data_IF_389070908070
#
_entry.id   IF_389070908070
#
_cell.length_a   1.000
_cell.length_b   1.000
_cell.length_c   1.000
_cell.angle_alpha   90.00
_cell.angle_beta   90.00
_cell.angle_gamma   90.00
#
_symmetry.space_group_name_H-M   'P 1'
#
loop_
_entity.id
_entity.type
_entity.pdbx_description
1 polymer ?
#
# COMPACT_ATOMS: atom_id res chain seq x y z
N UNK A 1 -0.21 6.40 -7.76
CA UNK A 1 0.36 7.83 -7.53
C UNK A 1 -0.45 8.45 -6.57
N UNK A 2 0.03 8.96 -5.56
CA UNK A 2 -0.66 9.68 -4.37
C UNK A 2 -0.34 11.02 -4.07
N UNK A 3 -1.12 11.66 -4.09
CA UNK A 3 -1.04 13.41 -4.49
C UNK A 3 -1.63 13.98 -2.96
N UNK A 4 -0.98 14.30 -2.14
CA UNK A 4 -0.93 14.77 -1.06
C UNK A 4 -1.34 16.22 -0.56
N UNK A 5 -2.00 16.74 -0.06
CA UNK A 5 -2.79 18.25 -0.24
C UNK A 5 -2.71 18.59 1.34
N UNK A 6 -1.48 19.07 1.77
CA UNK A 6 -1.15 19.60 3.31
C UNK A 6 -1.64 21.17 3.22
N UNK A 7 -1.99 21.56 4.46
CA UNK A 7 -1.89 22.73 5.10
C UNK A 7 -1.48 22.42 6.46
N UNK A 8 -0.56 23.12 7.31
CA UNK A 8 0.13 23.63 8.71
C UNK A 8 -0.02 24.91 8.81
N UNK A 9 -0.14 24.84 10.33
CA UNK A 9 -0.41 25.89 11.07
C UNK A 9 0.42 25.78 12.36
N UNK A 10 1.37 27.20 12.82
CA UNK A 10 2.17 27.36 13.99
C UNK A 10 0.90 27.23 15.05
N UNK A 11 0.92 26.64 16.33
CA UNK A 11 -0.19 26.84 17.07
C UNK A 11 0.61 27.66 18.05
N UNK A 12 2.18 27.97 18.54
CA UNK A 12 2.49 28.37 19.76
C UNK A 12 3.79 28.36 19.20
N UNK A 13 5.35 28.74 19.48
CA UNK A 13 6.73 29.03 18.94
C UNK A 13 7.21 27.70 18.66
N UNK A 14 6.45 26.82 19.48
CA UNK A 14 6.56 25.05 20.00
C UNK A 14 5.88 23.87 19.28
N UNK A 15 4.71 24.51 18.49
CA UNK A 15 3.81 23.32 18.31
C UNK A 15 3.15 23.91 17.40
N UNK A 16 3.54 23.25 15.76
CA UNK A 16 2.72 22.34 15.09
C UNK A 16 1.84 22.04 14.89
N UNK A 17 0.82 22.05 13.84
CA UNK A 17 -0.20 20.89 13.58
C UNK A 17 -0.22 21.25 12.25
N UNK A 18 -0.35 19.85 11.54
CA UNK A 18 -1.17 19.96 9.74
C UNK A 18 -1.27 18.80 9.74
N UNK A 19 -2.06 18.88 8.50
CA UNK A 19 -3.29 17.70 7.73
C UNK A 19 -3.51 18.47 6.65
N UNK A 20 -4.10 17.34 6.06
CA UNK A 20 -5.17 17.50 4.49
C UNK A 20 -5.87 16.14 3.92
N UNK A 21 -6.15 16.40 3.09
CA UNK A 21 -6.68 15.08 1.92
C UNK A 21 -5.25 14.23 1.12
N UNK A 22 -5.48 13.08 1.13
CA UNK A 22 -4.70 12.35 0.59
C UNK A 22 -4.94 11.70 -0.63
N UNK A 23 -5.50 12.41 -2.39
CA UNK A 23 -6.17 11.29 -3.06
C UNK A 23 -4.99 10.74 -3.80
N UNK A 24 -5.56 9.12 -3.77
CA UNK A 24 -4.48 7.91 -4.68
C UNK A 24 -5.02 7.70 -6.04
N UNK A 25 -4.81 7.78 -6.73
CA UNK A 25 -4.94 7.17 -8.19
C UNK A 25 -4.02 5.46 -8.23
N UNK A 26 -4.67 4.66 -8.74
CA UNK A 26 -4.43 3.11 -8.71
C UNK A 26 -4.33 2.45 -10.06
N UNK A 27 -3.41 2.32 -10.73
CA UNK A 27 -4.22 1.02 -11.92
C UNK A 27 -4.01 -0.73 -11.86
N UNK A 28 -4.83 -0.85 -11.95
CA UNK A 28 -4.60 -2.61 -11.92
C UNK A 28 -4.41 -2.80 -13.07
N UNK A 29 -3.66 -4.17 -13.58
CA UNK A 29 -3.81 -4.90 -15.15
C UNK A 29 -3.23 -6.10 -14.28
N UNK A 30 -3.93 -7.19 -14.37
CA UNK A 30 -4.04 -8.69 -14.34
C UNK A 30 -4.27 -9.33 -15.21
N UNK A 31 -3.29 -10.23 -15.95
CA UNK A 31 -3.25 -11.72 -16.74
C UNK A 31 -2.80 -12.74 -16.27
N UNK A 32 -3.99 -13.84 -16.05
CA UNK A 32 -4.05 -14.94 -16.12
C UNK A 32 -4.69 -15.86 -17.28
N UNK A 33 -3.67 -17.11 -17.46
CA UNK A 33 -3.78 -18.06 -18.20
C UNK A 33 -4.72 -19.06 -17.13
N UNK A 34 -5.55 -19.42 -18.41
CA UNK A 34 -6.49 -20.40 -17.96
C UNK A 34 -5.80 -21.83 -18.05
N UNK A 35 -4.91 -21.78 -19.06
CA UNK A 35 -4.67 -23.37 -19.21
C UNK A 35 -4.55 -24.38 -18.25
N UNK A 36 -4.24 -23.97 -16.53
CA UNK A 36 -4.20 -24.67 -15.59
C UNK A 36 -5.37 -25.26 -14.86
N UNK A 37 -6.06 -24.70 -15.63
CA UNK A 37 -7.72 -25.48 -15.26
C UNK A 37 -8.29 -26.69 -15.64
N UNK A 38 -8.37 -27.76 -14.90
CA UNK A 38 -8.75 -28.73 -15.43
C UNK A 38 -10.29 -28.88 -15.74
N UNK A 39 -10.60 -29.63 -16.82
CA UNK A 39 -10.14 -30.65 -17.49
C UNK A 39 -10.26 -29.72 -18.94
N UNK A 40 -9.00 -29.30 -19.04
CA UNK A 40 -8.80 -28.68 -20.80
C UNK A 40 -8.19 -29.50 -21.61
N UNK A 41 -8.63 -30.03 -21.97
CA UNK A 41 -7.03 -30.80 -23.51
C UNK A 41 -7.47 -29.59 -24.36
N UNK A 42 -6.01 -29.09 -24.61
CA UNK A 42 -5.74 -28.29 -25.46
C UNK A 42 -6.61 -26.69 -26.07
N UNK A 43 -5.81 -25.79 -25.02
CA UNK A 43 -5.87 -24.33 -25.88
C UNK A 43 -5.82 -23.32 -24.79
N UNK A 44 -4.59 -22.23 -24.99
CA UNK A 44 -4.29 -21.09 -23.96
C UNK A 44 -5.22 -20.27 -24.02
N UNK A 45 -5.68 -20.15 -23.21
CA UNK A 45 -7.25 -19.65 -22.47
C UNK A 45 -6.13 -18.29 -21.74
N UNK A 46 -6.39 -17.05 -22.13
CA UNK A 46 -6.46 -15.71 -21.27
C UNK A 46 -7.49 -14.90 -20.80
N UNK A 47 -7.27 -14.85 -19.43
CA UNK A 47 -8.35 -13.91 -18.75
C UNK A 47 -7.51 -12.38 -18.80
N UNK A 48 -7.99 -11.22 -18.74
CA UNK A 48 -7.10 -10.35 -18.38
C UNK A 48 -8.35 -8.85 -17.93
N UNK A 49 -7.98 -8.72 -16.80
CA UNK A 49 -8.60 -7.12 -16.10
C UNK A 49 -8.18 -6.08 -15.87
N UNK A 50 -8.21 -5.00 -16.61
CA UNK A 50 -7.60 -3.42 -16.41
C UNK A 50 -8.68 -2.53 -15.38
N UNK A 51 -8.36 -2.10 -14.72
CA UNK A 51 -9.04 -0.66 -14.57
C UNK A 51 -8.46 0.21 -13.69
N UNK A 52 -8.78 1.66 -13.61
CA UNK A 52 -8.12 3.27 -12.55
C UNK A 52 -8.98 3.00 -11.85
N UNK A 53 -8.69 3.05 -10.64
CA UNK A 53 -9.83 3.91 -9.41
C UNK A 53 -9.20 4.75 -8.89
N UNK A 54 -9.45 5.91 -8.13
CA UNK A 54 -9.38 6.56 -7.05
C UNK A 54 -9.77 6.57 -5.59
N UNK A 55 -9.04 6.98 -4.59
CA UNK A 55 -9.32 6.85 -3.62
C UNK A 55 -8.96 8.04 -2.89
N UNK A 56 -9.50 8.41 -1.59
CA UNK A 56 -9.68 8.93 -0.53
C UNK A 56 -9.13 9.04 0.73
N UNK A 57 -8.22 9.50 1.16
CA UNK A 57 -8.03 9.36 2.57
C UNK A 57 -7.70 10.54 3.11
N UNK A 58 -7.12 10.95 4.82
CA UNK A 58 -6.37 12.37 4.79
C UNK A 58 -4.96 11.69 6.16
N UNK A 59 -4.37 12.78 6.40
CA UNK A 59 -3.23 12.73 7.09
C UNK A 59 -3.02 14.11 8.04
N UNK A 60 -2.93 13.46 9.22
CA UNK A 60 -2.84 14.46 10.28
C UNK A 60 -1.16 14.35 10.97
N UNK A 61 -0.57 15.26 10.79
CA UNK A 61 0.26 15.49 11.98
C UNK A 61 1.29 16.63 12.95
N UNK A 62 2.06 16.21 14.16
CA UNK A 62 1.86 17.15 14.70
C UNK A 62 3.66 17.44 14.93
N UNK A 63 4.12 18.44 15.20
CA UNK A 63 5.72 18.94 15.13
C UNK A 63 5.82 19.98 16.73
N UNK A 64 6.59 19.15 17.64
CA UNK A 64 6.68 19.66 18.55
C UNK A 64 8.29 19.86 19.06
N UNK A 65 8.34 21.11 19.01
CA UNK A 65 10.25 21.34 19.37
C UNK A 65 10.02 22.11 20.97
N UNK A 66 10.26 21.29 21.57
CA UNK A 66 10.87 21.69 23.06
C UNK A 66 12.25 22.84 23.05
N UNK A 67 13.03 22.56 22.10
CA UNK A 67 13.70 23.35 22.46
C UNK A 67 14.22 23.64 21.08
N UNK A 68 15.14 24.42 20.60
CA UNK A 68 15.76 25.13 19.40
C UNK A 68 16.58 24.13 18.88
N UNK A 69 16.82 23.11 19.39
CA UNK A 69 18.13 21.77 19.14
C UNK A 69 17.08 20.69 19.00
N UNK A 70 16.38 20.54 19.29
CA UNK A 70 15.23 19.06 19.20
C UNK A 70 13.34 19.64 19.00
N UNK A 71 13.35 18.87 18.15
CA UNK A 71 12.27 17.92 16.86
C UNK A 71 11.65 16.72 17.07
N UNK A 72 9.99 16.89 17.69
CA UNK A 72 9.57 15.38 17.76
C UNK A 72 8.47 15.77 16.90
N UNK A 73 8.15 14.61 15.58
CA UNK A 73 7.18 14.76 15.05
C UNK A 73 6.09 13.20 15.15
N UNK A 74 4.95 13.62 14.75
CA UNK A 74 3.66 12.71 14.87
C UNK A 74 2.97 12.63 13.28
N UNK A 75 3.00 11.79 12.43
CA UNK A 75 1.87 11.59 11.26
C UNK A 75 1.50 10.27 11.13
N UNK A 76 0.39 10.71 11.13
CA UNK A 76 -1.13 9.43 10.83
C UNK A 76 -1.37 9.83 9.59
N UNK A 77 -1.84 8.37 8.78
CA UNK A 77 -2.21 8.18 7.62
C UNK A 77 -3.28 7.84 7.54
N UNK A 78 -4.56 8.11 6.89
CA UNK A 78 -5.67 7.49 7.13
C UNK A 78 -5.55 6.04 5.93
N UNK A 79 -6.51 4.99 6.86
CA UNK A 79 -6.36 4.22 5.67
C UNK A 79 -7.17 4.87 3.90
N UNK A 80 -6.80 4.09 2.93
CA UNK A 80 -7.57 4.51 1.67
C UNK A 80 -8.11 3.10 0.82
N UNK A 81 -9.68 3.26 0.50
CA UNK A 81 -10.11 2.47 -0.15
C UNK A 81 -10.14 2.63 -1.32
N UNK A 82 -9.70 1.12 -2.41
CA UNK A 82 -9.87 1.35 -3.75
C UNK A 82 -10.14 0.33 -3.67
N UNK A 83 -11.52 0.67 -4.75
CA UNK A 83 -13.05 -0.25 -5.45
C UNK A 83 -12.72 -0.44 -7.15
N UNK A 84 -11.61 -1.54 -7.80
CA UNK A 84 -11.89 -1.91 -8.53
C UNK A 84 -12.91 -2.34 -9.54
N UNK A 85 -13.25 -1.87 -10.99
CA UNK A 85 -14.74 -2.61 -11.24
C UNK A 85 -14.22 -3.15 -12.53
N UNK A 86 -13.73 -4.49 -12.74
CA UNK A 86 -13.98 -4.63 -15.07
C UNK A 86 -14.43 -5.63 -15.28
N UNK A 87 -14.84 -5.62 -16.40
CA UNK A 87 -15.53 -7.05 -17.21
C UNK A 87 -14.20 -7.40 -17.85
N UNK A 88 -13.78 -8.73 -17.44
CA UNK A 88 -12.65 -9.70 -17.77
C UNK A 88 -12.66 -9.65 -19.79
N UNK A 89 -11.64 -9.13 -19.97
CA UNK A 89 -11.40 -9.82 -21.55
C UNK A 89 -11.05 -11.00 -21.62
N UNK A 90 -11.46 -11.90 -22.31
CA UNK A 90 -10.50 -13.24 -22.30
C UNK A 90 -10.70 -13.57 -24.10
N UNK A 91 -9.88 -14.41 -23.89
CA UNK A 91 -8.66 -14.50 -25.42
C UNK A 91 -8.74 -15.94 -25.71
N UNK A 92 -8.52 -16.90 -26.77
CA UNK A 92 -8.26 -17.97 -26.83
C UNK A 92 -8.31 -19.07 -25.78
N UNK A 93 -10.24 -18.86 -25.83
CA UNK A 93 -10.83 -19.62 -24.95
C UNK A 93 -10.86 -21.26 -25.18
N UNK A 94 -11.08 -21.07 -26.54
CA UNK A 94 -11.23 -22.79 -26.63
C UNK A 94 -12.45 -23.64 -26.63
N UNK A 95 -12.34 -24.90 -26.08
CA UNK A 95 -13.67 -25.35 -25.36
C UNK A 95 -13.92 -24.87 -24.37
N UNK A 96 -13.01 -24.25 -23.54
CA UNK A 96 -13.83 -23.77 -21.94
C UNK A 96 -14.23 -22.15 -22.71
N UNK A 97 -14.31 -21.85 -23.39
CA UNK A 97 -15.39 -20.46 -23.96
C UNK A 97 -16.80 -20.53 -24.00
N UNK A 98 -17.08 -22.08 -24.52
CA UNK A 98 -18.59 -22.95 -24.50
C UNK A 98 -19.07 -23.02 -23.20
N UNK A 99 -18.41 -23.53 -22.05
CA UNK A 99 -18.43 -23.70 -20.88
C UNK A 99 -18.54 -22.20 -19.90
N UNK A 100 -17.84 -21.71 -20.01
CA UNK A 100 -17.89 -20.53 -19.13
C UNK A 100 -19.18 -19.44 -20.15
N UNK A 101 -19.32 -19.01 -21.76
CA UNK A 101 -20.21 -18.91 -21.90
C UNK A 101 -21.72 -19.49 -21.37
N UNK A 102 -22.23 -21.13 -21.19
CA UNK A 102 -23.05 -21.63 -21.05
C UNK A 102 -23.46 -21.47 -19.32
N UNK A 103 -22.26 -21.13 -18.75
CA UNK A 103 -22.74 -20.46 -17.21
C UNK A 103 -22.77 -18.90 -16.89
N UNK A 104 -22.63 -18.64 -18.03
CA UNK A 104 -22.98 -16.87 -18.17
C UNK A 104 -21.35 -16.22 -17.11
N UNK A 105 -20.88 -16.76 -17.70
CA UNK A 105 -19.18 -15.89 -16.96
C UNK A 105 -18.84 -15.34 -17.51
N UNK A 106 -18.90 -15.37 -19.29
CA UNK A 106 -17.87 -14.04 -19.59
C UNK A 106 -18.37 -13.07 -19.55
N UNK A 107 -19.86 -12.50 -19.28
CA UNK A 107 -20.34 -10.78 -19.08
C UNK A 107 -20.16 -10.49 -17.34
N UNK A 108 -19.28 -11.46 -16.70
CA UNK A 108 -20.03 -10.36 -15.35
C UNK A 108 -18.73 -9.72 -15.23
N UNK A 109 -18.81 -8.46 -14.04
CA UNK A 109 -18.55 -7.40 -13.89
C UNK A 109 -17.43 -8.17 -12.54
N UNK A 110 -15.94 -8.26 -12.57
CA UNK A 110 -15.44 -8.62 -11.41
C UNK A 110 -14.87 -7.27 -10.52
N UNK A 111 -15.47 -6.94 -9.47
CA UNK A 111 -15.10 -5.78 -8.48
C UNK A 111 -14.18 -6.44 -7.37
N UNK A 112 -13.04 -5.58 -7.32
CA UNK A 112 -11.89 -5.74 -6.50
C UNK A 112 -11.95 -4.98 -5.49
N UNK A 113 -11.63 -4.60 -3.70
CA UNK A 113 -11.65 -3.94 -3.33
C UNK A 113 -10.63 -4.42 -2.59
N UNK A 114 -9.62 -3.02 -2.22
CA UNK A 114 -8.16 -2.91 -2.08
C UNK A 114 -8.24 -1.76 -0.49
N UNK A 115 -8.01 -2.15 0.42
CA UNK A 115 -7.21 -0.92 1.28
C UNK A 115 -6.20 -1.06 1.68
N UNK A 116 -5.54 -0.03 1.04
CA UNK A 116 -4.06 0.64 1.60
C UNK A 116 -3.91 1.26 3.14
N UNK A 117 -3.27 0.09 3.55
CA UNK A 117 -3.29 0.45 5.49
C UNK A 117 -3.05 1.73 5.43
N UNK A 118 -3.80 2.01 6.80
CA UNK A 118 -2.92 3.20 7.72
C UNK A 118 -1.78 2.80 8.12
N UNK A 119 -1.24 4.29 8.31
CA UNK A 119 -0.13 4.62 9.29
C UNK A 119 0.35 4.63 9.83
N UNK A 120 1.38 4.72 11.08
CA UNK A 120 1.58 6.53 11.85
C UNK A 120 3.51 6.34 12.03
N UNK A 121 3.91 7.58 12.16
CA UNK A 121 5.14 7.49 11.72
C UNK A 121 5.48 8.78 13.01
N UNK A 122 6.35 8.48 14.00
CA UNK A 122 7.18 8.75 14.89
C UNK A 122 8.51 9.25 14.40
N UNK A 123 9.26 10.40 14.37
CA UNK A 123 10.20 10.98 14.40
C UNK A 123 10.72 11.87 15.32
N UNK A 124 12.13 11.48 15.31
CA UNK A 124 12.86 12.37 16.58
C UNK A 124 14.12 13.16 16.05
N UNK A 125 14.50 14.04 16.10
CA UNK A 125 15.67 14.90 15.44
C UNK A 125 16.37 15.40 16.76
N UNK A 126 17.41 15.28 16.82
CA UNK A 126 18.07 16.34 18.30
C UNK A 126 19.45 16.80 17.64
N UNK A 127 19.91 18.00 17.91
CA UNK A 127 21.53 18.48 17.71
C UNK A 127 22.03 18.22 18.93
N UNK A 128 23.08 17.25 18.85
CA UNK A 128 24.20 17.25 20.06
C UNK A 128 24.85 18.50 20.07
N UNK A 129 25.17 18.76 18.64
CA UNK A 129 25.98 20.60 18.92
C UNK A 129 25.97 21.00 17.63
N UNK A 130 26.83 21.65 17.41
CA UNK A 130 26.81 22.94 16.34
C UNK A 130 27.09 22.18 15.10
N UNK A 131 27.23 20.58 15.13
CA UNK A 131 28.54 20.28 14.08
C UNK A 131 27.73 18.47 14.04
N UNK A 132 27.08 18.10 15.17
CA UNK A 132 26.37 16.54 15.19
C UNK A 132 25.11 16.78 15.13
N UNK A 133 24.20 16.16 14.56
CA UNK A 133 22.90 15.50 15.07
C UNK A 133 22.81 14.29 14.87
N UNK A 134 21.73 13.91 15.46
CA UNK A 134 21.54 12.47 15.43
C UNK A 134 19.53 12.59 15.41
N UNK A 135 19.50 11.56 14.53
CA UNK A 135 17.62 11.32 14.19
C UNK A 135 17.47 10.10 14.92
N UNK A 136 15.92 9.70 14.42
CA UNK A 136 15.48 8.25 14.31
C UNK A 136 13.86 8.18 14.26
N UNK A 137 13.30 7.43 13.75
CA UNK A 137 12.03 7.40 13.76
C UNK A 137 11.78 5.97 13.52
N UNK A 138 9.99 5.51 13.98
CA UNK A 138 9.62 4.60 14.44
C UNK A 138 8.34 5.01 13.65
N UNK A 139 8.27 3.62 12.77
CA UNK A 139 6.64 3.62 12.13
C UNK A 139 5.39 2.28 12.11
N UNK A 140 4.64 2.40 11.78
CA UNK A 140 3.79 0.85 12.27
C UNK A 140 2.69 0.87 11.09
N UNK A 141 2.76 0.34 10.03
CA UNK A 141 1.67 0.07 9.03
C UNK A 141 0.71 -1.06 9.26
N UNK A 142 -0.53 -0.82 9.20
CA UNK A 142 -1.59 -2.03 9.44
C UNK A 142 -1.65 -2.63 8.20
N UNK A 143 -0.55 -3.45 7.75
CA UNK A 143 -0.79 -4.19 6.83
C UNK A 143 -1.91 -5.47 6.83
N UNK A 144 -2.38 -6.07 7.97
CA UNK A 144 -3.04 -7.17 8.09
C UNK A 144 -4.69 -6.77 7.21
N UNK A 145 -4.85 -5.87 7.37
CA UNK A 145 -5.89 -5.26 6.86
C UNK A 145 -5.97 -4.88 5.28
N UNK A 146 -4.70 -4.94 4.78
CA UNK A 146 -4.56 -4.90 2.87
C UNK A 146 -5.00 -6.40 2.74
N UNK A 147 -4.45 -7.23 3.67
CA UNK A 147 -4.62 -8.84 3.73
C UNK A 147 -6.13 -9.34 3.68
N UNK A 148 -7.12 -8.34 3.42
CA UNK A 148 -8.38 -9.28 3.22
C UNK A 148 -8.99 -8.01 1.91
N UNK A 149 -8.83 -8.74 0.79
CA UNK A 149 -9.10 -8.38 -0.85
C UNK A 149 -10.93 -8.80 -0.41
N UNK A 150 -11.59 -8.07 -0.76
CA UNK A 150 -13.26 -8.16 -1.61
C UNK A 150 -13.14 -8.60 -2.98
N UNK A 151 -13.48 -10.13 -3.33
CA UNK A 151 -13.36 -10.19 -4.77
C UNK A 151 -15.47 -10.29 -4.96
N UNK A 152 -15.74 -9.77 -5.64
CA UNK A 152 -17.48 -9.48 -5.73
C UNK A 152 -17.76 -9.89 -7.09
N UNK A 153 -18.90 -10.97 -7.98
CA UNK A 153 -19.07 -10.79 -9.16
C UNK A 153 -20.47 -10.43 -9.65
N UNK A 154 -20.79 -9.48 -10.44
CA UNK A 154 -21.93 -8.90 -10.85
C UNK A 154 -22.21 -9.23 -11.88
N UNK A 155 -23.17 -8.87 -12.50
CA UNK A 155 -24.20 -9.05 -13.74
C UNK A 155 -24.78 -10.68 -13.41
N UNK A 156 -25.13 -11.48 -12.85
CA UNK A 156 -25.84 -12.44 -12.56
C UNK A 156 -27.26 -12.51 -12.11
N UNK A 157 -27.62 -13.63 -11.80
CA UNK A 157 -28.82 -13.79 -11.11
C UNK A 157 -28.52 -13.99 -10.05
N UNK A 158 -27.26 -14.57 -8.98
CA UNK A 158 -26.86 -14.65 -8.26
C UNK A 158 -24.65 -13.83 -8.29
N UNK A 159 -25.14 -12.73 -7.12
CA UNK A 159 -23.96 -11.88 -7.15
C UNK A 159 -22.99 -12.40 -5.73
N UNK A 160 -22.37 -13.41 -6.21
CA UNK A 160 -21.58 -13.90 -4.82
C UNK A 160 -20.01 -12.82 -4.44
N UNK A 161 -19.99 -13.02 -3.18
CA UNK A 161 -18.91 -12.29 -2.84
C UNK A 161 -17.97 -13.22 -1.83
N UNK A 162 -16.70 -12.65 -2.15
CA UNK A 162 -15.89 -13.70 -1.18
C UNK A 162 -14.33 -13.23 -1.23
N UNK A 163 -14.31 -12.76 0.29
CA UNK A 163 -13.30 -12.05 0.96
C UNK A 163 -12.73 -13.31 1.33
N UNK A 164 -11.44 -13.02 0.20
CA UNK A 164 -9.78 -13.65 0.25
C UNK A 164 -8.69 -12.69 1.40
N UNK A 165 -8.67 -13.96 2.61
CA UNK A 165 -7.80 -13.24 3.61
C UNK A 165 -6.34 -13.78 2.90
N UNK A 166 -5.45 -12.84 2.79
CA UNK A 166 -3.94 -13.43 2.89
C UNK A 166 -3.66 -12.65 4.17
N UNK A 167 -2.95 -13.94 4.90
CA UNK A 167 -2.53 -13.49 6.04
C UNK A 167 -1.01 -12.64 6.29
N UNK A 168 -1.52 -11.28 6.27
CA UNK A 168 -0.34 -10.51 5.90
C UNK A 168 -0.09 -10.26 7.83
N UNK A 169 0.82 -9.68 8.21
CA UNK A 169 1.35 -8.66 9.20
C UNK A 169 1.08 -7.61 9.27
N UNK A 170 1.00 -6.87 10.38
CA UNK A 170 1.36 -4.95 10.49
C UNK A 170 2.69 -5.54 10.04
N UNK A 171 3.37 -4.26 10.03
CA UNK A 171 5.27 -3.48 9.75
C UNK A 171 5.38 -2.75 10.27
N UNK A 172 6.38 -3.16 10.77
CA UNK A 172 7.18 -2.19 12.01
C UNK A 172 8.27 -1.75 11.39
N UNK A 173 8.45 -0.08 11.07
CA UNK A 173 9.72 0.49 10.81
C UNK A 173 10.22 0.88 11.60
N UNK A 174 11.81 0.60 11.81
CA UNK A 174 13.30 1.22 12.95
C UNK A 174 14.02 2.13 11.68
N UNK A 175 13.99 3.56 11.74
CA UNK A 175 14.95 4.22 11.39
C UNK A 175 16.44 4.57 12.46
N UNK A 176 17.54 4.82 12.71
CA UNK A 176 18.64 5.66 13.29
C UNK A 176 18.84 6.73 11.81
N UNK A 177 19.92 7.91 12.70
CA UNK A 177 20.58 8.16 11.45
C UNK A 177 21.44 9.20 12.17
N UNK A 178 22.33 9.71 11.46
CA UNK A 178 23.45 10.44 12.31
C UNK A 178 23.14 11.52 11.11
N UNK A 179 23.83 12.78 10.98
CA UNK A 179 24.53 13.67 10.45
C UNK A 179 25.37 15.02 11.05
N UNK A 180 26.66 14.68 10.33
CA UNK A 180 27.90 15.89 10.60
C UNK A 180 28.10 16.49 9.74
N UNK A 181 28.02 18.00 9.72
CA UNK A 181 28.80 19.44 9.47
C UNK A 181 30.04 18.90 9.65
N UNK A 182 30.95 18.94 8.58
CA UNK A 182 32.14 19.16 7.88
C UNK A 182 32.69 20.25 8.20
N UNK A 183 32.00 20.71 7.50
CA UNK A 183 32.30 22.93 7.13
C UNK A 183 30.69 22.81 6.81
N UNK A 184 30.69 24.79 6.42
CA UNK A 184 29.58 25.30 5.40
C UNK A 184 29.33 24.97 4.05
N UNK A 185 29.91 23.53 3.22
CA UNK A 185 30.04 23.17 2.09
C UNK A 185 29.49 22.17 2.15
N UNK A 186 30.07 20.93 3.43
CA UNK A 186 29.75 19.87 3.08
C UNK A 186 28.96 19.41 4.27
N UNK A 187 28.18 18.50 4.50
CA UNK A 187 27.48 18.13 5.13
C UNK A 187 27.06 16.19 4.95
N UNK A 188 27.50 15.24 6.08
CA UNK A 188 28.07 14.05 5.64
C UNK A 188 26.58 13.63 6.57
N UNK A 189 25.45 12.18 6.00
CA UNK A 189 24.67 11.68 6.60
C UNK A 189 25.19 10.09 6.46
N UNK A 190 24.90 9.36 7.34
CA UNK A 190 24.56 7.92 7.43
C UNK A 190 23.39 7.79 8.33
N UNK A 191 22.77 6.67 8.18
CA UNK A 191 21.70 5.90 8.81
C UNK A 191 21.48 4.47 8.24
N UNK A 192 20.85 3.66 9.08
CA UNK A 192 20.43 2.61 9.13
C UNK A 192 18.88 2.18 9.33
N UNK A 193 18.09 1.68 8.40
CA UNK A 193 16.92 1.23 8.87
C UNK A 193 16.75 0.31 8.60
N UNK A 194 15.41 -0.62 9.23
CA UNK A 194 15.06 -1.95 9.08
C UNK A 194 13.34 -1.79 9.00
N UNK A 195 12.41 -2.92 8.49
CA UNK A 195 11.38 -2.98 8.30
C UNK A 195 10.93 -4.59 8.60
N UNK A 196 10.22 -4.37 9.36
CA UNK A 196 9.81 -5.88 9.62
C UNK A 196 8.96 -6.71 8.35
N UNK A 197 9.05 -7.77 8.29
CA UNK A 197 8.51 -8.75 7.22
C UNK A 197 7.01 -8.91 7.21
N UNK A 198 6.19 -7.66 5.71
CA UNK A 198 4.74 -8.21 6.22
C UNK A 198 4.16 -9.25 6.05
N UNK A 199 5.03 -10.20 5.48
CA UNK A 199 4.56 -11.78 5.17
C UNK A 199 5.08 -12.99 5.31
N UNK A 200 5.20 -13.95 5.89
CA UNK A 200 5.94 -14.83 7.13
C UNK A 200 6.51 -15.89 5.70
N UNK A 201 7.42 -16.65 5.67
CA UNK A 201 8.09 -17.36 5.18
C UNK A 201 6.92 -18.46 4.53
N UNK A 202 5.70 -19.00 5.13
CA UNK A 202 4.93 -19.77 5.07
C UNK A 202 3.92 -19.20 3.96
N UNK A 203 3.53 -18.28 4.12
CA UNK A 203 2.14 -17.77 3.38
C UNK A 203 2.79 -16.35 2.26
N UNK A 204 3.96 -16.74 1.44
CA UNK A 204 4.32 -15.94 0.34
C UNK A 204 3.89 -17.13 -0.77
N UNK A 205 3.34 -15.88 -1.53
CA UNK A 205 2.60 -16.35 -2.87
C UNK A 205 3.30 -15.60 -4.09
N UNK A 206 3.72 -16.37 -5.20
CA UNK A 206 3.77 -16.09 -6.06
C UNK A 206 3.45 -14.98 -6.89
N UNK A 207 1.75 -14.64 -6.71
CA UNK A 207 1.17 -13.60 -7.28
C UNK A 207 1.52 -11.91 -7.08
N UNK A 208 1.77 -11.93 -5.15
CA UNK A 208 2.58 -11.00 -4.96
C UNK A 208 3.64 -11.07 -4.46
N UNK A 209 4.83 -10.70 -5.09
CA UNK A 209 6.37 -10.52 -4.55
C UNK A 209 6.40 -10.22 -3.53
N UNK A 210 6.63 -10.19 -2.16
CA UNK A 210 6.22 -9.29 -1.17
C UNK A 210 7.69 -9.63 -0.40
N UNK A 211 8.77 -8.33 -1.09
CA UNK A 211 10.06 -8.53 0.12
C UNK A 211 11.04 -9.48 -0.48
N UNK A 212 12.41 -8.96 -0.96
CA UNK A 212 13.30 -9.77 -1.05
C UNK A 212 14.13 -9.53 0.60
N UNK A 213 13.98 -10.95 0.42
CA UNK A 213 14.69 -11.37 1.99
C UNK A 213 15.99 -11.63 1.70
N UNK A 214 17.09 -10.25 2.03
CA UNK A 214 18.17 -10.76 1.90
C UNK A 214 18.71 -11.69 3.08
#
# INVERSE_FOLDING_TARGET
MTIPTVASYQLTERLSIGGGPNVMMAYLRKTVNLNDLPPTGGGAGEMSVRDTTAGVGGQVGVLYEPTKMTRLGVTYFSPIKLNFSDTPAFSDLGAVGTLLQNNGLLNRTVNLGLTVPQHVLFSAYHELNERWAIMGDFGWENWSRFGSAEVGLTGGVLNPSVTANVDYNDVYHVGIGSQYKLNSQWLLNCGFAYDSSMVSAANRQLALPTGASY
#
